data_IF_100531606290
#
_entry.id   IF_100531606290
#
_cell.length_a   1.000
_cell.length_b   1.000
_cell.length_c   1.000
_cell.angle_alpha   90.00
_cell.angle_beta   90.00
_cell.angle_gamma   90.00
#
_symmetry.space_group_name_H-M   'P 1'
#
loop_
_entity.id
_entity.type
_entity.pdbx_description
1 polymer ?
#
# COMPACT_ATOMS: atom_id res chain seq x y z
N UNK A 1 -12.02 0.11 15.52
CA UNK A 1 -11.09 0.39 15.21
C UNK A 1 -9.96 -0.56 14.58
N UNK A 2 -8.77 -0.20 13.81
CA UNK A 2 -8.37 -1.10 13.00
C UNK A 2 -6.93 -1.93 14.22
N UNK A 3 -7.02 -3.29 13.63
CA UNK A 3 -6.53 -4.13 14.43
C UNK A 3 -5.02 -4.20 14.88
N UNK A 4 -4.22 -5.03 15.26
CA UNK A 4 -3.48 -4.29 15.70
C UNK A 4 -2.00 -4.18 14.43
N UNK A 5 -1.88 -5.57 13.93
CA UNK A 5 -1.26 -5.90 12.14
C UNK A 5 -1.72 -4.87 11.37
N UNK A 6 -2.42 -4.13 11.58
CA UNK A 6 -3.19 -3.18 10.40
C UNK A 6 -2.31 -1.53 10.88
N UNK A 7 -2.32 -1.47 12.24
CA UNK A 7 -1.56 -0.19 12.58
C UNK A 7 0.02 -0.50 12.33
N UNK A 8 0.66 -2.16 12.62
CA UNK A 8 1.75 -1.80 12.11
C UNK A 8 2.00 -2.29 10.64
N UNK A 9 1.03 -2.62 9.73
CA UNK A 9 1.35 -2.28 8.43
C UNK A 9 1.18 -0.81 8.40
N UNK A 10 0.45 -0.09 8.54
CA UNK A 10 0.67 1.45 8.20
C UNK A 10 1.91 1.79 8.94
N UNK A 11 2.47 1.99 10.09
CA UNK A 11 3.58 2.54 10.44
C UNK A 11 4.85 2.03 10.08
N UNK A 12 4.98 0.45 9.52
CA UNK A 12 5.87 0.08 8.38
C UNK A 12 5.86 0.69 6.90
N UNK A 13 5.07 1.01 6.77
CA UNK A 13 4.95 1.45 5.46
C UNK A 13 5.15 2.56 5.40
N UNK A 14 4.80 3.37 6.39
CA UNK A 14 5.05 4.84 6.81
C UNK A 14 6.85 4.88 6.58
N UNK A 15 7.15 3.92 7.92
CA UNK A 15 8.50 4.16 8.01
C UNK A 15 9.73 4.17 7.03
N UNK A 16 8.94 3.47 6.29
CA UNK A 16 9.89 2.78 5.21
C UNK A 16 9.93 4.08 3.97
N UNK A 17 8.76 4.78 3.20
CA UNK A 17 8.70 5.60 2.50
C UNK A 17 9.24 6.69 3.43
N UNK A 18 9.63 7.15 4.75
CA UNK A 18 10.39 8.06 5.34
C UNK A 18 12.00 7.97 5.16
N UNK A 19 12.25 6.56 5.48
CA UNK A 19 13.29 6.19 5.09
C UNK A 19 14.03 6.68 4.23
N UNK A 20 13.51 6.33 2.71
CA UNK A 20 13.99 6.82 1.49
C UNK A 20 13.62 8.07 1.07
N UNK A 21 12.91 9.02 1.36
CA UNK A 21 12.19 10.19 1.86
C UNK A 21 13.83 10.97 1.90
N UNK A 22 14.16 10.41 3.82
CA UNK A 22 15.46 10.96 3.69
C UNK A 22 16.91 10.86 3.08
N UNK A 23 16.85 9.64 2.69
CA UNK A 23 18.23 8.83 1.72
C UNK A 23 18.34 9.99 0.45
N UNK A 24 17.09 10.45 -0.30
CA UNK A 24 16.72 11.23 -1.23
C UNK A 24 16.91 12.41 -0.67
N UNK A 25 17.28 13.29 0.36
CA UNK A 25 16.73 14.60 1.09
C UNK A 25 15.36 15.20 0.87
N UNK A 26 14.67 14.57 0.85
CA UNK A 26 13.44 15.17 0.61
C UNK A 26 13.57 15.47 1.32
N UNK A 27 13.15 16.95 1.86
CA UNK A 27 12.79 17.85 2.88
C UNK A 27 11.05 18.08 2.96
N UNK A 28 10.71 17.94 2.16
CA UNK A 28 8.60 17.97 1.66
C UNK A 28 8.03 17.70 3.05
N UNK A 29 7.27 18.18 2.82
CA UNK A 29 6.10 17.61 3.83
C UNK A 29 5.33 16.47 2.56
N UNK A 30 5.69 15.20 3.27
CA UNK A 30 4.85 14.12 2.46
C UNK A 30 3.53 13.44 3.46
N UNK A 31 2.39 13.79 2.47
CA UNK A 31 1.32 13.43 2.99
C UNK A 31 0.74 11.62 2.58
N UNK A 32 0.61 10.80 3.58
CA UNK A 32 0.82 9.36 3.90
C UNK A 32 -0.97 9.69 4.15
N UNK A 33 -1.75 9.53 2.67
CA UNK A 33 -3.00 9.09 2.93
C UNK A 33 -3.25 7.46 3.06
N UNK A 34 -3.08 6.96 3.77
CA UNK A 34 -3.60 5.23 3.41
C UNK A 34 -4.37 4.76 4.21
N UNK A 35 -5.29 3.52 3.85
CA UNK A 35 -6.03 2.76 4.62
C UNK A 35 -5.57 1.08 4.32
N UNK A 36 -5.58 0.11 5.44
CA UNK A 36 -5.17 -1.35 5.72
C UNK A 36 -6.16 -1.90 6.24
N UNK A 37 -6.29 -3.18 5.79
CA UNK A 37 -7.05 -4.04 6.40
C UNK A 37 -7.32 -5.38 6.73
N UNK A 38 -7.47 -6.13 7.72
CA UNK A 38 -7.88 -7.16 8.35
C UNK A 38 -9.24 -8.01 8.18
N UNK A 39 -9.01 -9.14 7.50
CA UNK A 39 -10.92 -9.81 7.80
C UNK A 39 -10.94 -10.11 9.23
N UNK A 40 -11.88 -9.60 10.25
CA UNK A 40 -12.41 -9.83 11.10
C UNK A 40 -13.86 -9.37 11.08
N UNK A 41 -14.34 -10.53 11.79
CA UNK A 41 -15.69 -10.10 12.49
C UNK A 41 -16.07 -8.92 13.40
N UNK A 42 -16.82 -7.93 12.94
CA UNK A 42 -17.82 -6.77 13.54
C UNK A 42 -16.92 -6.32 14.52
N UNK A 43 -16.47 -4.58 14.62
CA UNK A 43 -17.45 -3.88 14.26
C UNK A 43 -17.09 -2.46 13.81
N UNK A 44 -17.53 -2.21 12.62
CA UNK A 44 -17.11 -1.08 11.24
C UNK A 44 -17.09 -1.28 9.99
N UNK A 45 -18.12 -1.91 9.55
CA UNK A 45 -18.06 -2.24 8.00
C UNK A 45 -17.34 -2.94 7.26
N UNK A 46 -17.41 -4.23 7.35
CA UNK A 46 -16.53 -5.25 6.73
C UNK A 46 -16.66 -4.82 5.19
N UNK A 47 -15.69 -4.37 4.10
CA UNK A 47 -15.52 -3.94 2.85
C UNK A 47 -14.89 -4.84 2.26
N UNK A 48 -15.31 -5.50 1.07
CA UNK A 48 -14.80 -6.35 0.13
C UNK A 48 -13.77 -5.96 -0.59
N UNK A 49 -12.82 -6.38 -1.43
CA UNK A 49 -12.61 -5.91 -2.64
C UNK A 49 -12.75 -4.91 -3.57
N UNK A 50 -14.13 -5.03 -4.00
CA UNK A 50 -14.84 -4.28 -4.79
C UNK A 50 -15.17 -2.95 -3.95
N UNK A 51 -14.76 -3.02 -2.43
CA UNK A 51 -15.73 -1.77 -1.72
C UNK A 51 -14.46 -1.10 -1.71
N UNK A 52 -13.59 -1.93 -1.83
CA UNK A 52 -11.89 -1.06 -1.47
C UNK A 52 -11.36 -0.12 -3.02
N UNK A 53 -11.91 -0.96 -4.16
CA UNK A 53 -11.65 -0.14 -5.64
C UNK A 53 -12.76 0.97 -5.64
N UNK A 54 -14.01 0.53 -4.90
CA UNK A 54 -14.70 1.80 -5.09
C UNK A 54 -14.58 3.16 -3.86
N UNK A 55 -13.85 2.92 -3.22
CA UNK A 55 -13.14 3.72 -2.35
C UNK A 55 -12.03 4.63 -2.89
N UNK A 56 -11.56 4.17 -3.34
CA UNK A 56 -9.86 4.50 -4.23
C UNK A 56 -10.31 5.23 -5.54
N UNK A 57 -11.57 4.56 -6.46
CA UNK A 57 -12.37 5.37 -7.46
C UNK A 57 -12.80 6.88 -6.93
N UNK A 58 -13.50 6.57 -5.67
CA UNK A 58 -13.90 7.64 -4.53
C UNK A 58 -13.04 8.68 -4.85
N UNK A 59 -11.75 8.36 -4.01
CA UNK A 59 -10.78 9.38 -3.58
C UNK A 59 -10.22 10.00 -4.45
N UNK A 60 -9.38 8.96 -6.06
CA UNK A 60 -8.84 9.37 -7.20
C UNK A 60 -10.00 10.29 -8.08
N UNK A 61 -10.94 10.30 -7.99
CA UNK A 61 -12.34 11.06 -8.50
C UNK A 61 -12.42 12.46 -7.58
N UNK A 62 -12.93 12.05 -6.53
CA UNK A 62 -12.80 13.52 -5.53
C UNK A 62 -11.74 14.38 -5.16
N UNK A 63 -10.58 14.01 -5.21
CA UNK A 63 -9.38 14.80 -5.59
C UNK A 63 -8.93 15.68 -6.55
N UNK A 64 -10.09 15.69 -7.85
CA UNK A 64 -9.46 16.45 -9.04
C UNK A 64 -8.75 16.71 -9.71
N UNK A 65 -7.94 15.68 -9.97
CA UNK A 65 -6.29 15.44 -10.16
C UNK A 65 -5.05 15.68 -9.41
N UNK A 66 -5.48 15.92 -7.74
CA UNK A 66 -4.82 16.36 -6.59
C UNK A 66 -3.79 15.10 -6.13
N UNK A 67 -4.51 13.45 -6.64
CA UNK A 67 -4.22 12.10 -6.20
C UNK A 67 -3.86 11.71 -7.50
N UNK A 68 -2.57 10.99 -7.81
CA UNK A 68 -2.48 10.67 -9.25
C UNK A 68 -2.18 8.98 -8.98
N UNK A 69 -1.96 8.24 -7.78
CA UNK A 69 -2.00 6.89 -7.34
C UNK A 69 -2.60 6.95 -6.06
N UNK A 70 -3.35 6.03 -5.56
CA UNK A 70 -3.52 5.14 -4.57
C UNK A 70 -2.98 3.37 -4.34
N UNK A 71 -2.54 3.43 -3.28
CA UNK A 71 -2.21 1.97 -2.51
C UNK A 71 -2.31 1.30 -1.57
N UNK A 72 -3.09 0.37 -1.66
CA UNK A 72 -3.71 -0.78 -0.70
C UNK A 72 -2.95 -2.04 -0.23
N UNK A 73 -3.08 -2.48 1.30
CA UNK A 73 -2.31 -3.32 1.99
C UNK A 73 -3.13 -4.00 2.34
N UNK A 74 -3.58 -5.61 1.61
CA UNK A 74 -4.74 -6.15 2.00
C UNK A 74 -4.19 -7.39 2.76
N UNK A 75 -4.21 -7.60 4.12
CA UNK A 75 -3.78 -9.07 5.00
C UNK A 75 -4.93 -9.32 5.42
N UNK A 76 -4.83 -10.98 4.31
CA UNK A 76 -5.97 -11.73 4.23
C UNK A 76 -5.67 -12.81 5.87
N UNK A 77 -7.04 -12.68 6.76
CA UNK A 77 -6.91 -13.45 7.65
C UNK A 77 -7.12 -14.85 7.59
N UNK A 78 -6.54 -15.81 8.44
CA UNK A 78 -6.01 -17.09 8.14
C UNK A 78 -5.03 -17.54 7.71
N UNK A 79 -4.22 -16.85 6.36
CA UNK A 79 -3.26 -17.26 5.96
C UNK A 79 -1.84 -16.66 6.01
N UNK A 80 -2.61 -14.94 6.46
CA UNK A 80 -1.76 -14.35 6.72
C UNK A 80 -1.13 -13.61 6.09
N UNK A 81 -1.55 -14.07 3.95
CA UNK A 81 -0.56 -13.62 3.10
C UNK A 81 -1.41 -11.67 3.24
N UNK A 82 -0.03 -11.48 2.82
CA UNK A 82 -0.07 -9.64 2.40
C UNK A 82 0.23 -9.22 1.07
N UNK A 83 -0.84 -8.74 0.61
CA UNK A 83 -0.97 -8.05 -1.13
C UNK A 83 -1.14 -6.88 -0.77
N UNK A 84 0.16 -5.78 -1.79
CA UNK A 84 -0.22 -4.87 -1.97
C UNK A 84 -0.44 -4.48 -3.66
N UNK A 85 -1.25 -3.38 -3.78
CA UNK A 85 -1.64 -2.95 -5.13
C UNK A 85 -1.65 -1.27 -5.58
N UNK A 86 -1.00 -1.03 -6.25
CA UNK A 86 -0.86 0.17 -6.67
C UNK A 86 -2.14 0.27 -7.72
N UNK A 87 -3.27 1.58 -7.68
CA UNK A 87 -3.78 1.79 -8.13
C UNK A 87 -3.81 3.42 -9.35
N UNK A 88 -4.01 3.32 -10.25
CA UNK A 88 -3.89 4.59 -11.07
C UNK A 88 -5.22 4.90 -11.92
N UNK A 89 -5.75 6.12 -11.73
CA UNK A 89 -7.03 6.80 -12.42
C UNK A 89 -6.83 6.43 -14.04
N UNK A 90 -7.96 6.02 -13.78
CA UNK A 90 -8.32 5.25 -15.47
C UNK A 90 -8.88 6.88 -16.27
N UNK A 91 -7.83 7.12 -17.55
CA UNK A 91 -8.18 8.13 -17.99
C UNK A 91 -9.07 7.59 -19.21
N UNK A 92 -10.03 8.59 -19.08
CA UNK A 92 -11.40 7.93 -20.87
C UNK A 92 -11.80 9.45 -20.87
N UNK A 93 -11.87 9.52 -22.19
CA UNK A 93 -12.48 10.51 -22.81
C UNK A 93 -13.29 10.35 -23.70
N UNK A 94 -14.83 10.93 -23.53
CA UNK A 94 -15.15 12.12 -23.14
C UNK A 94 -14.71 11.69 -21.42
N UNK A 95 -14.35 12.38 -20.15
CA UNK A 95 -14.57 12.46 -18.74
C UNK A 95 -15.66 11.90 -18.02
N UNK A 96 -16.63 12.03 -19.02
CA UNK A 96 -17.93 11.32 -18.21
C UNK A 96 -18.17 9.90 -18.16
N UNK A 97 -17.31 8.95 -19.05
CA UNK A 97 -17.57 7.79 -18.66
C UNK A 97 -16.52 7.47 -17.32
N UNK A 98 -17.73 6.90 -16.32
CA UNK A 98 -16.92 6.08 -15.51
C UNK A 98 -16.43 4.85 -15.09
N UNK A 99 -14.72 4.92 -15.64
CA UNK A 99 -13.44 3.76 -15.72
C UNK A 99 -13.86 3.74 -14.29
N UNK A 100 -13.37 2.07 -13.69
CA UNK A 100 -12.85 1.57 -12.75
C UNK A 100 -11.21 2.31 -12.81
N UNK A 101 -10.84 2.61 -11.33
CA UNK A 101 -9.32 2.50 -11.35
C UNK A 101 -8.44 1.42 -11.86
N UNK A 102 -7.33 1.65 -12.94
CA UNK A 102 -6.27 0.20 -12.77
C UNK A 102 -5.64 0.20 -12.10
N UNK A 103 -5.39 -1.23 -11.75
CA UNK A 103 -4.21 -1.79 -11.01
C UNK A 103 -2.89 -1.78 -11.88
N UNK A 104 -2.11 -1.19 -11.46
CA UNK A 104 -0.66 -0.85 -12.10
C UNK A 104 0.35 -2.04 -11.56
N UNK A 105 0.76 -2.36 -9.89
CA UNK A 105 1.82 -3.30 -9.70
C UNK A 105 0.78 -3.91 -8.46
N UNK A 106 0.99 -5.35 -8.51
CA UNK A 106 0.54 -6.42 -7.75
C UNK A 106 1.41 -7.29 -7.15
N UNK A 107 1.64 -6.92 -5.65
CA UNK A 107 2.93 -7.30 -4.95
C UNK A 107 2.00 -8.13 -3.55
N UNK A 108 2.69 -9.90 -3.67
CA UNK A 108 1.93 -10.53 -2.91
C UNK A 108 3.08 -11.26 -2.14
N UNK A 109 2.51 -10.89 -0.55
CA UNK A 109 4.12 -11.79 0.07
C UNK A 109 3.20 -12.75 0.76
N UNK A 110 3.79 -14.13 1.42
CA UNK A 110 3.35 -15.17 1.26
C UNK A 110 4.33 -15.72 2.91
N UNK A 111 3.38 -15.97 4.20
CA UNK A 111 4.26 -16.20 5.17
C UNK A 111 4.89 -17.75 4.92
N UNK A 112 6.03 -18.19 5.01
CA UNK A 112 6.30 -19.35 4.55
C UNK A 112 5.62 -20.48 6.00
N UNK A 113 5.43 -21.65 5.64
CA UNK A 113 4.48 -22.65 6.90
C UNK A 113 5.72 -23.55 7.03
N UNK A 114 5.68 -24.09 8.51
CA UNK A 114 6.39 -25.06 8.69
C UNK A 114 8.64 -25.37 8.54
N UNK A 115 8.73 -24.40 8.36
CA UNK A 115 10.05 -23.50 8.12
C UNK A 115 10.44 -23.76 6.78
N UNK A 116 9.29 -23.27 6.14
CA UNK A 116 9.84 -23.03 5.01
C UNK A 116 9.98 -21.34 4.92
N UNK A 117 10.67 -20.43 4.03
CA UNK A 117 10.68 -19.27 3.99
C UNK A 117 9.74 -18.67 3.51
N UNK A 118 9.83 -17.21 3.96
CA UNK A 118 8.68 -16.40 3.21
C UNK A 118 8.92 -16.24 1.42
N UNK A 119 8.04 -16.21 1.50
CA UNK A 119 7.67 -15.63 -0.46
C UNK A 119 7.55 -14.08 -0.97
N UNK A 120 8.11 -14.08 -1.62
CA UNK A 120 7.20 -12.39 -2.59
C UNK A 120 7.33 -12.64 -4.12
N UNK A 121 6.05 -12.29 -4.71
CA UNK A 121 5.34 -12.48 -5.72
C UNK A 121 5.27 -10.55 -6.58
N UNK A 122 5.94 -10.66 -7.58
CA UNK A 122 5.94 -9.08 -8.46
C UNK A 122 7.15 -8.35 -8.46
N UNK A 123 7.16 -7.36 -8.29
CA UNK A 123 8.49 -6.76 -8.49
C UNK A 123 8.39 -5.90 -7.25
N UNK A 124 9.57 -4.78 -7.25
CA UNK A 124 9.68 -3.56 -6.67
C UNK A 124 8.60 -3.20 -6.44
N UNK A 125 8.09 -1.83 -4.90
CA UNK A 125 6.92 -1.69 -4.88
C UNK A 125 7.33 0.19 -5.37
N UNK A 126 7.01 0.82 -6.49
CA UNK A 126 7.46 1.55 -6.93
C UNK A 126 6.57 3.28 -7.21
N UNK A 127 6.39 4.03 -6.13
CA UNK A 127 5.56 5.00 -5.90
C UNK A 127 6.26 6.65 -7.11
N UNK A 128 5.77 6.91 -7.71
CA UNK A 128 6.38 7.69 -8.38
C UNK A 128 6.10 8.94 -8.13
N UNK A 129 7.48 10.10 -7.87
CA UNK A 129 7.99 11.36 -7.03
C UNK A 129 6.83 11.82 -7.11
N UNK A 130 6.56 12.32 -8.57
CA UNK A 130 5.20 13.13 -8.94
C UNK A 130 3.92 12.65 -8.44
N UNK A 131 3.83 11.30 -8.17
CA UNK A 131 2.55 11.33 -7.56
C UNK A 131 1.99 11.28 -5.95
N UNK A 132 3.59 11.12 -5.45
CA UNK A 132 3.23 11.54 -4.37
C UNK A 132 3.37 12.93 -4.23
N UNK A 133 4.28 13.65 -4.27
CA UNK A 133 4.52 15.13 -4.13
C UNK A 133 3.86 16.29 -5.37
N UNK A 134 3.40 15.15 -6.50
CA UNK A 134 2.67 16.77 -7.40
C UNK A 134 3.41 17.69 -7.90
N UNK A 135 4.38 17.46 -7.99
CA UNK A 135 5.80 18.52 -8.14
C UNK A 135 6.75 17.49 -8.88
N UNK A 136 7.52 18.21 -9.73
CA UNK A 136 8.95 17.46 -10.21
C UNK A 136 10.32 17.40 -9.47
N UNK A 137 11.41 15.95 -9.84
CA UNK A 137 11.81 15.79 -8.73
C UNK A 137 13.12 16.87 -9.33
N UNK A 138 14.12 17.36 -8.24
CA UNK A 138 15.41 18.07 -7.90
C UNK A 138 16.51 16.69 -8.35
N UNK A 139 17.54 17.31 -8.56
CA UNK A 139 18.85 16.66 -8.64
C UNK A 139 19.15 15.60 -6.88
N UNK A 140 19.23 14.09 -7.22
CA UNK A 140 19.19 13.75 -5.98
C UNK A 140 17.73 13.13 -5.57
N UNK A 141 16.74 13.62 -5.89
CA UNK A 141 15.17 12.90 -6.00
C UNK A 141 14.71 12.22 -6.94
N UNK A 142 14.25 11.05 -7.02
CA UNK A 142 13.63 10.23 -7.64
C UNK A 142 12.48 9.34 -7.48
N UNK A 143 11.79 8.29 -8.10
CA UNK A 143 10.96 7.57 -7.62
C UNK A 143 11.07 6.71 -6.02
N UNK A 144 10.48 6.42 -5.05
CA UNK A 144 10.51 5.56 -4.14
C UNK A 144 10.43 4.56 -4.66
N UNK A 145 11.18 3.53 -4.34
CA UNK A 145 11.39 2.28 -4.71
C UNK A 145 11.39 1.63 -3.41
N UNK A 146 10.83 0.74 -2.96
CA UNK A 146 10.50 0.02 -1.95
C UNK A 146 11.31 -1.57 -2.62
N UNK A 147 12.08 -2.18 -2.58
CA UNK A 147 12.84 -2.86 -3.02
C UNK A 147 12.09 -4.44 -2.36
N UNK A 148 11.95 -5.50 -3.03
CA UNK A 148 11.46 -6.95 -2.39
C UNK A 148 12.05 -7.13 -1.03
N UNK A 149 13.05 -7.17 -1.09
CA UNK A 149 13.86 -7.85 0.21
C UNK A 149 13.55 -6.70 2.12
N UNK A 150 13.22 -5.38 1.58
CA UNK A 150 12.66 -4.42 2.54
C UNK A 150 11.28 -4.95 2.40
N UNK A 151 10.46 -4.95 1.73
CA UNK A 151 9.18 -5.69 1.57
C UNK A 151 8.83 -6.88 2.12
N UNK A 152 9.79 -7.97 2.09
CA UNK A 152 9.76 -8.66 2.77
C UNK A 152 10.11 -8.93 4.07
N UNK A 153 11.32 -8.54 4.80
CA UNK A 153 12.17 -8.30 5.92
C UNK A 153 11.96 -7.87 6.75
N UNK A 154 11.72 -6.25 5.90
CA UNK A 154 11.60 -5.23 6.85
C UNK A 154 10.20 -4.87 7.38
N UNK A 155 9.22 -5.51 6.20
CA UNK A 155 7.60 -4.87 6.38
C UNK A 155 7.06 -6.09 6.60
N UNK A 156 6.99 -6.96 5.78
CA UNK A 156 5.98 -8.36 6.21
C UNK A 156 6.26 -9.54 7.35
N UNK A 157 7.49 -9.56 7.36
CA UNK A 157 8.13 -10.38 8.95
C UNK A 157 7.09 -9.27 10.13
N UNK A 158 7.25 -8.40 9.92
CA UNK A 158 6.74 -7.58 11.37
C UNK A 158 5.14 -7.63 11.55
N UNK A 159 4.69 -7.58 10.32
CA UNK A 159 3.08 -7.54 10.53
C UNK A 159 2.75 -9.41 10.26
N UNK A 160 3.50 -9.88 10.13
CA UNK A 160 2.95 -11.90 10.88
C UNK A 160 3.70 -12.24 12.28
N UNK A 161 4.48 -11.20 12.98
CA UNK A 161 4.65 -11.33 14.69
C UNK A 161 3.58 -10.59 14.68
N UNK A 162 2.90 -9.48 14.69
CA UNK A 162 1.78 -8.86 14.91
C UNK A 162 0.31 -9.88 14.77
N UNK A 163 0.65 -10.26 14.14
CA UNK A 163 -0.64 -11.49 13.73
C UNK A 163 -0.35 -12.31 15.22
N UNK A 164 0.34 -13.14 15.19
CA UNK A 164 0.82 -13.72 15.91
C UNK A 164 0.86 -13.65 17.54
N UNK A 165 1.33 -12.55 17.63
CA UNK A 165 0.99 -11.97 18.86
C UNK A 165 -0.74 -11.20 18.92
N UNK A 166 -1.53 -11.14 18.36
CA UNK A 166 -2.78 -11.05 18.79
C UNK A 166 -3.66 -12.36 18.70
N UNK A 167 -2.80 -13.11 18.30
CA UNK A 167 -3.43 -14.69 18.44
C UNK A 167 -3.17 -15.31 19.64
N UNK A 168 -2.27 -14.74 20.12
CA UNK A 168 -1.43 -15.41 21.53
C UNK A 168 -2.65 -15.36 22.55
#
# INVERSE_FOLDING_TARGET
MPSHPHEEAASRFEFLLMGLARQMKVTRQIFCLGATRIDALEVGYSQTAEKFQRDIAWWLRASKGQMRMGITIDIKRGSGNIEIKSWVPTMSFPQNASTAPQVTQRILMKKGGNGQKPTIQGGDLIIPFQSLLLIEPREGEGDFVIAQDMLLYEFAELIWAAIEEGNA
#
